data_IF_078068980045
#
_entry.id   IF_078068980045
#
_cell.length_a   1.000
_cell.length_b   1.000
_cell.length_c   1.000
_cell.angle_alpha   90.00
_cell.angle_beta   90.00
_cell.angle_gamma   90.00
#
_symmetry.space_group_name_H-M   'P 1'
#
loop_
_entity.id
_entity.type
_entity.pdbx_description
1 polymer ?
#
# COMPACT_ATOMS: atom_id res chain seq x y z
N UNK A 1 42.46 17.91 -3.03
CA UNK A 1 42.04 17.11 -2.56
C UNK A 1 42.80 16.05 -3.24
N UNK A 2 43.59 15.20 -1.70
CA UNK A 2 44.86 13.82 -1.56
C UNK A 2 43.87 12.56 -1.96
N UNK A 3 42.63 12.71 -1.95
CA UNK A 3 42.01 11.04 -1.99
C UNK A 3 40.85 11.43 -2.01
N UNK A 4 39.57 10.88 -2.95
CA UNK A 4 38.38 10.53 -2.82
C UNK A 4 37.97 9.25 -2.61
N UNK A 5 37.42 9.19 -1.34
CA UNK A 5 36.67 7.74 -1.38
C UNK A 5 35.22 8.24 -1.76
N UNK A 6 34.31 7.17 -2.49
CA UNK A 6 32.79 6.86 -2.75
C UNK A 6 32.78 5.49 -2.03
N UNK A 7 31.91 5.38 -1.07
CA UNK A 7 31.17 4.56 -0.35
C UNK A 7 29.97 4.40 -0.89
N UNK A 8 29.44 2.95 -1.67
CA UNK A 8 28.33 2.35 -2.20
C UNK A 8 26.99 1.78 -1.02
N UNK A 9 26.29 2.16 -0.60
CA UNK A 9 25.54 1.20 0.64
C UNK A 9 24.10 0.69 0.06
N UNK A 10 23.71 -0.56 0.27
CA UNK A 10 22.81 -0.97 -0.37
C UNK A 10 22.28 -1.42 0.96
N UNK A 11 20.77 -0.75 0.92
CA UNK A 11 19.95 -1.44 1.80
C UNK A 11 18.94 -2.09 1.46
N UNK A 12 18.29 -3.12 1.91
CA UNK A 12 17.48 -3.81 1.23
C UNK A 12 15.77 -2.94 2.50
N UNK A 13 14.78 -2.36 1.83
CA UNK A 13 13.81 -2.33 2.70
C UNK A 13 12.23 -3.32 2.20
N UNK A 14 12.45 -4.15 3.56
CA UNK A 14 10.80 -4.81 3.07
C UNK A 14 9.83 -4.24 3.59
N UNK A 15 8.33 -4.78 2.88
CA UNK A 15 7.01 -4.16 3.28
C UNK A 15 6.79 -3.96 4.63
N UNK A 16 6.20 -3.00 4.59
CA UNK A 16 5.67 -2.62 5.70
C UNK A 16 4.35 -2.21 6.08
N UNK A 17 3.23 -2.06 6.81
CA UNK A 17 2.15 -1.61 7.17
C UNK A 17 2.21 0.03 6.04
N UNK A 18 1.24 0.00 5.32
CA UNK A 18 1.23 2.04 4.87
C UNK A 18 2.23 1.87 3.73
N UNK A 19 3.02 0.84 2.87
CA UNK A 19 3.64 0.97 1.92
C UNK A 19 2.28 0.63 0.55
N UNK A 20 2.79 1.16 -0.44
CA UNK A 20 1.77 1.37 -1.54
C UNK A 20 2.37 -0.23 -2.26
N UNK A 21 1.24 -0.88 -2.98
CA UNK A 21 1.43 -2.02 -3.93
C UNK A 21 0.49 -2.17 -4.82
N UNK A 22 0.94 -2.28 -6.09
CA UNK A 22 -0.34 -2.50 -7.05
C UNK A 22 0.17 -3.40 -7.93
N UNK A 23 -1.12 -4.06 -8.72
CA UNK A 23 -0.85 -4.52 -10.32
C UNK A 23 -0.95 -4.12 -11.36
N UNK A 24 -1.02 -4.74 -12.58
CA UNK A 24 -0.65 -4.55 -14.28
C UNK A 24 -1.74 -3.45 -14.66
N UNK A 25 -3.38 -3.58 -13.77
CA UNK A 25 -4.37 -3.18 -13.95
C UNK A 25 -4.96 -2.12 -13.89
N UNK A 26 -4.72 -0.92 -13.10
CA UNK A 26 -4.84 0.28 -12.74
C UNK A 26 -5.00 -0.24 -11.39
N UNK A 27 -4.56 -1.08 -10.80
CA UNK A 27 -5.23 -1.63 -9.17
C UNK A 27 -4.28 -1.21 -7.98
N UNK A 28 -4.14 -0.51 -7.34
CA UNK A 28 -3.57 -0.06 -6.17
C UNK A 28 -4.49 0.07 -5.11
N UNK A 29 -3.23 0.17 -4.25
CA UNK A 29 -3.88 -0.21 -2.39
C UNK A 29 -2.90 -0.28 -1.92
N UNK A 30 -3.22 0.17 -0.54
CA UNK A 30 -2.17 0.59 0.65
C UNK A 30 -2.33 -0.83 1.42
N UNK A 31 -0.93 -1.72 2.60
CA UNK A 31 -1.06 -2.45 3.10
C UNK A 31 -1.63 -2.35 4.14
N UNK A 32 -2.68 -2.52 4.25
CA UNK A 32 -3.43 -2.85 5.56
C UNK A 32 -3.03 -2.99 7.41
N UNK A 33 -2.69 -4.56 6.70
CA UNK A 33 -2.55 -5.50 7.59
C UNK A 33 -1.15 -6.60 7.26
N UNK A 34 -0.21 -7.01 8.12
CA UNK A 34 0.34 -7.61 8.49
C UNK A 34 0.43 -9.10 9.04
N UNK A 35 0.27 -10.46 8.47
CA UNK A 35 -0.21 -11.11 9.53
C UNK A 35 0.71 -12.42 8.87
N UNK A 36 1.19 -13.36 10.57
CA UNK A 36 1.84 -14.25 10.22
C UNK A 36 1.26 -15.58 9.26
N UNK A 37 2.07 -16.60 8.72
CA UNK A 37 1.48 -17.53 7.90
C UNK A 37 0.50 -18.61 8.50
N UNK A 38 0.34 -18.48 9.65
CA UNK A 38 -0.32 -19.55 10.22
C UNK A 38 -1.93 -18.88 10.37
N UNK A 39 -1.68 -17.37 10.27
CA UNK A 39 -3.41 -16.78 10.35
C UNK A 39 -4.01 -16.32 9.23
N UNK A 40 -3.13 -16.58 7.52
CA UNK A 40 -3.44 -16.14 6.50
C UNK A 40 -4.31 -17.35 6.17
N UNK A 41 -5.84 -17.31 5.45
CA UNK A 41 -6.63 -18.32 4.65
C UNK A 41 -5.18 -19.50 4.16
N UNK A 42 -5.73 -20.70 3.63
CA UNK A 42 -4.98 -21.73 3.44
C UNK A 42 -5.73 -22.44 2.34
N UNK A 43 -5.43 -23.02 1.21
CA UNK A 43 -6.05 -24.04 0.25
C UNK A 43 -6.31 -25.10 1.41
N UNK A 44 -6.97 -26.34 0.20
CA UNK A 44 -6.87 -27.36 1.16
C UNK A 44 -5.57 -28.25 1.04
N UNK A 45 -4.57 -28.14 0.26
CA UNK A 45 -3.51 -28.52 0.25
C UNK A 45 -2.72 -28.07 1.14
N UNK A 46 -3.01 -26.90 2.12
CA UNK A 46 -2.25 -26.54 3.06
C UNK A 46 -1.48 -25.25 3.06
N UNK A 47 -1.64 -24.58 1.36
CA UNK A 47 -0.53 -23.55 0.93
C UNK A 47 -1.22 -22.37 0.83
N UNK A 48 -0.62 -21.89 2.48
CA UNK A 48 -1.22 -20.26 2.60
C UNK A 48 -1.08 -19.26 1.21
N UNK A 49 -2.03 -18.10 1.83
CA UNK A 49 -2.50 -17.36 0.71
C UNK A 49 -1.18 -15.95 1.03
N UNK A 50 -0.78 -15.50 -0.01
CA UNK A 50 0.01 -14.56 0.27
C UNK A 50 -0.52 -12.33 0.14
N UNK A 51 -1.11 -12.69 -0.23
CA UNK A 51 -1.52 -11.09 -0.39
C UNK A 51 -3.81 -11.70 -0.08
N UNK A 52 -4.31 -11.24 0.42
CA UNK A 52 -5.61 -10.42 0.30
C UNK A 52 -5.78 -9.69 -0.16
N UNK A 53 -6.77 -9.36 -1.40
CA UNK A 53 -7.08 -8.21 -1.77
C UNK A 53 -8.93 -8.00 -1.85
N UNK A 54 -9.18 -7.05 -1.44
CA UNK A 54 -10.33 -6.00 -1.53
C UNK A 54 -11.42 -6.19 -2.69
N UNK A 55 -12.15 -6.83 -2.72
CA UNK A 55 -12.69 -7.38 -3.92
C UNK A 55 -13.86 -6.04 -4.33
N UNK A 56 -14.02 -5.35 -3.32
CA UNK A 56 -14.39 -4.00 -3.55
C UNK A 56 -14.21 -2.87 -4.34
N UNK A 57 -13.03 -3.00 -4.48
CA UNK A 57 -12.10 -2.10 -5.98
C UNK A 57 -11.98 -2.37 -7.31
N UNK A 58 -12.90 -3.56 -7.43
CA UNK A 58 -12.90 -3.85 -8.95
C UNK A 58 -14.18 -3.53 -9.31
N UNK A 59 -15.87 -3.88 -8.84
CA UNK A 59 -17.13 -3.18 -10.12
C UNK A 59 -17.12 -1.91 -9.91
N UNK A 60 -16.69 -1.08 -9.20
CA UNK A 60 -16.69 0.31 -9.63
C UNK A 60 -15.85 0.84 -10.87
N UNK A 61 -14.77 0.18 -10.77
CA UNK A 61 -13.14 0.76 -11.73
C UNK A 61 -13.43 -0.51 -12.91
N UNK A 62 -14.20 -1.72 -13.64
CA UNK A 62 -14.42 -1.72 -14.26
C UNK A 62 -13.14 -2.65 -14.93
N UNK A 63 -12.18 -3.02 -14.27
CA UNK A 63 -10.69 -3.53 -14.03
C UNK A 63 -10.73 -4.87 -14.43
N UNK A 64 -11.75 -5.28 -15.19
CA UNK A 64 -11.64 -7.25 -14.88
C UNK A 64 -10.52 -7.96 -15.50
N UNK A 65 -9.22 -7.20 -16.40
CA UNK A 65 -8.39 -8.24 -16.73
C UNK A 65 -7.27 -8.62 -15.63
N UNK A 66 -8.01 -7.89 -14.79
CA UNK A 66 -7.11 -8.49 -13.11
C UNK A 66 -7.54 -9.97 -12.37
N UNK A 67 -9.15 -9.82 -13.02
CA UNK A 67 -9.61 -11.40 -12.56
C UNK A 67 -9.21 -12.18 -13.41
N UNK A 68 -9.11 -11.87 -14.93
CA UNK A 68 -8.76 -12.87 -16.06
C UNK A 68 -7.35 -13.02 -15.71
N UNK A 69 -6.25 -11.99 -14.93
CA UNK A 69 -4.79 -12.92 -14.83
C UNK A 69 -4.40 -13.54 -13.62
N UNK A 70 -5.56 -13.18 -12.60
CA UNK A 70 -5.35 -14.27 -11.30
C UNK A 70 -6.05 -15.74 -11.76
N UNK A 71 -6.91 -16.19 -12.78
CA UNK A 71 -7.53 -17.13 -13.22
C UNK A 71 -6.19 -17.77 -14.18
N UNK A 72 -6.22 -17.29 -15.22
CA UNK A 72 -4.80 -17.67 -16.14
C UNK A 72 -3.30 -18.01 -15.45
N UNK A 73 -3.26 -17.39 -14.47
CA UNK A 73 -1.99 -17.36 -13.57
C UNK A 73 -2.09 -18.66 -12.60
N UNK A 74 -3.45 -18.98 -11.70
CA UNK A 74 -3.94 -20.40 -11.31
C UNK A 74 -3.16 -21.64 -12.71
N UNK A 75 -4.28 -21.50 -13.45
CA UNK A 75 -3.81 -21.98 -14.30
C UNK A 75 -2.32 -22.58 -14.77
N UNK A 76 -1.92 -21.81 -15.21
CA UNK A 76 -0.21 -21.57 -15.56
C UNK A 76 0.57 -21.67 -14.58
N UNK A 77 0.49 -21.66 -13.13
CA UNK A 77 1.30 -22.43 -11.67
C UNK A 77 0.98 -23.83 -12.11
N UNK A 78 -0.36 -24.33 -11.98
CA UNK A 78 -0.48 -25.94 -12.23
C UNK A 78 -0.09 -26.57 -13.38
N UNK A 79 0.15 -26.12 -14.92
CA UNK A 79 0.33 -26.11 -15.77
C UNK A 79 2.01 -26.14 -15.82
N UNK A 80 2.63 -25.51 -14.86
CA UNK A 80 4.13 -25.28 -14.82
C UNK A 80 4.62 -24.33 -16.25
N UNK A 81 3.64 -23.13 -17.05
CA UNK A 81 3.58 -22.81 -17.53
C UNK A 81 4.19 -21.48 -17.06
N UNK A 82 4.23 -20.71 -18.47
CA UNK A 82 4.83 -18.54 -18.46
C UNK A 82 4.37 -18.18 -19.30
N UNK A 83 3.01 -17.58 -19.09
CA UNK A 83 1.83 -17.45 -20.03
C UNK A 83 2.74 -15.19 -20.82
N UNK A 84 2.71 -15.63 -22.14
CA UNK A 84 3.01 -13.94 -22.48
C UNK A 84 1.23 -13.70 -22.66
N UNK A 85 0.94 -12.46 -22.80
CA UNK A 85 -0.46 -12.24 -23.60
C UNK A 85 -0.08 -10.77 -23.89
N UNK A 86 -0.01 -10.37 -24.72
CA UNK A 86 0.43 -9.07 -25.54
C UNK A 86 -1.22 -8.29 -25.62
N UNK A 87 -1.36 -6.98 -25.51
CA UNK A 87 -1.88 -6.20 -25.22
C UNK A 87 -2.84 -6.33 -26.56
N UNK A 88 -3.19 -6.75 -27.19
CA UNK A 88 -3.81 -7.03 -28.69
C UNK A 88 -4.18 -8.34 -28.97
N UNK A 89 -2.98 -9.54 -28.62
CA UNK A 89 -3.22 -11.08 -28.37
C UNK A 89 -3.01 -11.25 -27.40
N UNK A 90 -4.46 -10.94 -26.38
CA UNK A 90 -4.55 -11.96 -24.98
C UNK A 90 -5.16 -13.16 -25.32
N UNK A 91 -5.11 -13.94 -24.66
CA UNK A 91 -6.11 -14.66 -24.21
C UNK A 91 -7.48 -14.71 -23.75
N UNK A 92 -8.46 -15.39 -24.74
CA UNK A 92 -9.86 -14.81 -24.32
C UNK A 92 -10.68 -16.10 -23.27
N UNK A 93 -11.83 -15.24 -23.17
CA UNK A 93 -12.35 -15.97 -21.93
C UNK A 93 -12.12 -17.49 -22.19
N UNK A 94 -12.84 -18.34 -22.84
CA UNK A 94 -13.11 -18.99 -23.27
C UNK A 94 -11.57 -20.34 -23.29
N UNK A 95 -10.91 -19.54 -23.66
CA UNK A 95 -9.40 -20.35 -23.80
C UNK A 95 -8.91 -20.56 -21.79
N UNK A 96 -9.46 -19.32 -21.21
CA UNK A 96 -8.97 -19.20 -20.11
C UNK A 96 -9.88 -20.55 -19.08
N UNK A 97 -10.70 -20.41 -19.25
CA UNK A 97 -11.71 -21.76 -18.87
C UNK A 97 -11.62 -23.26 -19.48
N UNK A 98 -10.79 -23.06 -20.58
CA UNK A 98 -10.60 -24.41 -21.02
C UNK A 98 -9.50 -24.71 -20.21
N UNK A 99 -8.26 -23.71 -20.10
CA UNK A 99 -6.98 -24.47 -19.62
C UNK A 99 -7.10 -24.81 -17.99
N UNK A 100 -8.15 -23.79 -17.30
CA UNK A 100 -8.48 -24.23 -15.69
C UNK A 100 -9.21 -25.68 -15.55
N UNK A 101 -9.78 -26.11 -16.47
CA UNK A 101 -10.28 -27.07 -16.76
C UNK A 101 -9.12 -28.74 -16.86
N UNK A 102 -8.39 -27.90 -17.90
CA UNK A 102 -7.10 -29.07 -18.22
C UNK A 102 -5.95 -28.56 -17.00
N UNK A 103 -6.19 -27.81 -16.32
CA UNK A 103 -5.39 -27.79 -14.78
C UNK A 103 -6.02 -27.77 -13.68
N UNK A 104 -6.96 -28.84 -13.81
CA UNK A 104 -7.57 -29.61 -12.90
C UNK A 104 -8.75 -28.94 -11.74
N UNK A 105 -8.42 -27.32 -12.30
CA UNK A 105 -9.48 -26.32 -11.50
C UNK A 105 -10.93 -26.54 -11.90
N UNK A 106 -11.17 -25.74 -10.92
CA UNK A 106 -12.79 -25.25 -11.50
C UNK A 106 -13.07 -24.57 -12.46
N UNK A 107 -13.66 -24.42 -13.57
CA UNK A 107 -13.44 -23.26 -14.63
C UNK A 107 -14.30 -22.05 -14.22
N UNK A 108 -14.83 -21.73 -13.21
CA UNK A 108 -15.41 -20.85 -12.57
C UNK A 108 -13.86 -19.57 -11.95
N UNK A 109 -12.77 -20.66 -11.74
CA UNK A 109 -11.14 -19.81 -11.26
C UNK A 109 -11.30 -19.77 -9.74
N UNK A 110 -12.75 -20.39 -8.84
CA UNK A 110 -13.15 -20.79 -7.71
C UNK A 110 -12.37 -21.39 -6.67
N UNK A 111 -12.20 -21.49 -5.68
CA UNK A 111 -11.68 -22.64 -4.56
C UNK A 111 -12.23 -22.47 -3.18
N UNK A 112 -11.84 -23.41 -2.70
CA UNK A 112 -12.73 -23.63 -1.27
C UNK A 112 -11.17 -23.29 -0.22
N UNK A 113 -11.65 -21.85 0.52
CA UNK A 113 -10.33 -21.34 1.39
C UNK A 113 -11.11 -22.13 2.40
N UNK A 114 -9.67 -22.08 3.78
CA UNK A 114 -10.13 -22.44 5.35
C UNK A 114 -9.17 -21.16 6.27
N UNK A 115 -9.98 -20.45 7.10
CA UNK A 115 -9.65 -19.65 7.46
C UNK A 115 -8.59 -20.01 8.53
N UNK A 116 -6.94 -19.26 8.67
CA UNK A 116 -6.31 -19.69 8.89
C UNK A 116 -6.26 -19.72 10.53
N UNK A 117 -7.05 -18.79 11.25
CA UNK A 117 -6.98 -18.56 12.72
C UNK A 117 -8.36 -19.75 13.33
N UNK A 118 -9.41 -20.24 12.65
CA UNK A 118 -10.31 -21.33 13.02
C UNK A 118 -10.19 -22.67 12.58
N UNK A 119 -9.42 -22.88 10.95
CA UNK A 119 -9.59 -23.73 10.37
C UNK A 119 -10.70 -24.10 9.71
N UNK A 120 -11.88 -23.40 9.87
CA UNK A 120 -13.57 -23.65 9.27
C UNK A 120 -13.02 -23.10 7.66
N UNK A 121 -13.31 -23.80 7.17
CA UNK A 121 -13.93 -23.44 5.45
C UNK A 121 -14.93 -22.11 5.48
N UNK A 122 -15.02 -20.99 4.16
CA UNK A 122 -15.35 -20.24 4.06
C UNK A 122 -16.32 -20.27 3.65
N UNK A 123 -17.73 -19.63 3.91
CA UNK A 123 -19.00 -19.49 3.06
C UNK A 123 -19.01 -19.92 1.87
N UNK A 124 -18.50 -19.47 1.05
CA UNK A 124 -18.90 -19.57 -0.36
C UNK A 124 -17.13 -19.30 -0.74
N UNK A 125 -17.07 -20.25 -1.82
CA UNK A 125 -15.60 -20.61 -2.90
C UNK A 125 -14.93 -18.73 -3.32
N UNK A 126 -13.60 -19.04 -2.93
CA UNK A 126 -13.28 -17.05 -3.11
C UNK A 126 -12.27 -17.51 -4.48
N UNK A 127 -11.98 -16.38 -5.22
CA UNK A 127 -11.32 -16.51 -6.54
C UNK A 127 -9.98 -16.42 -6.13
N UNK A 128 -9.19 -17.38 -6.71
CA UNK A 128 -7.38 -17.73 -5.75
C UNK A 128 -6.66 -17.59 -6.81
N UNK A 129 -5.67 -17.26 -7.14
CA UNK A 129 -5.27 -17.33 -8.51
C UNK A 129 -3.43 -17.01 -8.58
N UNK A 130 -2.45 -16.89 -9.20
CA UNK A 130 -1.28 -16.10 -9.12
C UNK A 130 -1.52 -14.50 -9.91
N UNK A 131 -0.84 -13.66 -9.36
CA UNK A 131 -0.99 -11.92 -10.28
C UNK A 131 0.21 -11.34 -9.43
N UNK A 132 0.45 -11.15 -10.67
CA UNK A 132 2.14 -10.11 -10.77
C UNK A 132 1.84 -8.86 -10.02
N UNK A 133 2.41 -8.38 -8.77
CA UNK A 133 2.14 -7.60 -7.74
C UNK A 133 3.58 -6.48 -8.46
N UNK A 134 3.27 -5.25 -8.15
CA UNK A 134 4.75 -4.13 -7.78
C UNK A 134 4.61 -3.38 -6.48
N UNK A 135 5.74 -3.36 -6.03
CA UNK A 135 5.59 -2.58 -4.88
C UNK A 135 5.93 -1.06 -5.45
N UNK A 136 5.63 -0.40 -5.16
CA UNK A 136 5.89 0.67 -5.60
C UNK A 136 6.83 2.01 -4.87
N UNK A 137 7.51 2.65 -5.36
CA UNK A 137 8.11 3.54 -4.44
C UNK A 137 7.48 5.09 -3.67
N UNK A 138 6.23 4.71 -2.81
CA UNK A 138 5.60 5.25 -2.09
C UNK A 138 5.74 4.38 -0.84
N UNK A 139 6.54 4.50 -0.32
CA UNK A 139 6.69 3.91 0.97
C UNK A 139 6.49 4.76 2.22
N UNK A 140 5.50 4.11 3.36
CA UNK A 140 5.40 4.97 4.01
C UNK A 140 6.28 5.57 5.00
N UNK A 141 7.82 4.86 5.73
CA UNK A 141 9.00 5.91 6.28
C UNK A 141 9.57 6.73 5.38
N UNK A 142 9.36 6.78 4.16
CA UNK A 142 9.80 7.99 3.56
C UNK A 142 8.59 9.38 3.79
N UNK A 143 7.81 8.91 3.98
CA UNK A 143 6.27 10.12 4.09
C UNK A 143 5.74 10.31 5.39
N UNK A 144 5.95 9.23 6.30
CA UNK A 144 5.42 9.48 7.58
C UNK A 144 6.78 10.83 8.47
N UNK A 145 6.32 11.55 8.76
CA UNK A 145 6.64 12.98 9.26
C UNK A 145 6.24 13.28 11.06
N UNK A 146 6.97 13.67 11.38
CA UNK A 146 6.57 14.37 12.81
C UNK A 146 7.58 15.45 13.56
N UNK A 147 7.07 16.71 14.39
CA UNK A 147 7.96 17.48 15.06
C UNK A 147 7.03 17.93 16.60
N UNK A 148 8.29 18.14 16.96
CA UNK A 148 8.15 18.98 18.29
C UNK A 148 8.40 19.98 18.43
N UNK A 149 9.93 19.80 18.35
CA UNK A 149 10.97 21.03 18.09
C UNK A 149 12.28 20.40 17.28
N UNK A 150 12.29 21.71 16.35
CA UNK A 150 13.35 21.68 15.52
C UNK A 150 14.22 22.83 14.88
N UNK A 151 14.57 23.22 13.85
CA UNK A 151 15.44 23.95 13.15
C UNK A 151 14.27 25.17 12.78
N UNK A 152 14.84 26.49 12.92
CA UNK A 152 13.59 27.95 12.34
C UNK A 152 14.32 28.54 11.25
N UNK A 153 13.77 28.72 10.61
CA UNK A 153 14.63 30.25 9.46
C UNK A 153 15.04 31.46 10.09
N UNK A 154 16.28 31.58 9.60
CA UNK A 154 17.20 32.67 10.40
C UNK A 154 16.79 33.90 10.60
N UNK A 155 15.70 34.44 9.13
CA UNK A 155 15.06 35.47 8.78
C UNK A 155 13.57 35.57 9.27
N UNK A 156 12.97 34.55 9.28
CA UNK A 156 11.46 34.27 9.57
C UNK A 156 11.58 34.57 10.70
N UNK A 157 12.18 33.37 11.61
CA UNK A 157 11.86 32.71 12.63
C UNK A 157 11.17 31.66 12.91
N UNK A 158 10.72 31.44 11.59
CA UNK A 158 9.39 30.44 11.81
C UNK A 158 10.05 29.29 11.46
N UNK A 159 9.42 28.02 12.31
CA UNK A 159 9.60 26.80 11.61
C UNK A 159 10.13 26.17 10.14
N UNK A 160 10.98 25.81 9.78
CA UNK A 160 11.56 25.19 8.47
C UNK A 160 10.04 24.56 7.97
N UNK A 161 9.79 24.08 6.69
CA UNK A 161 8.98 23.11 5.76
C UNK A 161 9.75 22.06 5.63
N UNK A 162 8.94 20.95 5.55
CA UNK A 162 9.43 19.80 4.70
C UNK A 162 10.23 18.66 5.46
N UNK A 163 10.39 17.27 5.62
CA UNK A 163 10.29 16.10 5.91
C UNK A 163 11.84 16.35 5.80
N UNK A 164 12.72 16.55 4.81
CA UNK A 164 14.24 17.00 4.74
C UNK A 164 14.62 17.71 5.86
N UNK A 165 14.21 18.62 6.31
CA UNK A 165 14.51 19.90 7.41
C UNK A 165 14.18 19.93 8.77
N UNK A 166 13.41 18.48 9.02
CA UNK A 166 13.03 18.43 9.98
C UNK A 166 12.21 19.59 10.60
N UNK A 167 10.98 19.68 9.08
CA UNK A 167 10.44 20.79 9.81
C UNK A 167 8.61 20.87 9.92
N UNK A 168 8.12 21.68 10.00
CA UNK A 168 6.72 21.27 10.95
C UNK A 168 5.57 21.92 9.51
N UNK A 169 4.09 21.29 9.91
CA UNK A 169 3.04 21.29 9.05
C UNK A 169 3.10 22.78 8.91
N UNK A 170 2.43 23.31 7.79
CA UNK A 170 1.83 24.35 7.36
C UNK A 170 0.29 24.62 8.19
N UNK A 171 0.01 25.65 9.40
CA UNK A 171 -1.40 26.33 9.22
C UNK A 171 -1.70 27.52 8.42
N UNK A 172 -2.98 26.99 7.50
CA UNK A 172 -3.06 27.85 6.74
C UNK A 172 -4.37 28.52 7.10
N UNK A 173 -4.84 29.86 5.89
CA UNK A 173 -6.14 30.20 6.72
C UNK A 173 -7.47 29.00 7.04
N UNK A 174 -7.56 28.38 6.14
CA UNK A 174 -8.67 27.48 6.55
C UNK A 174 -8.63 26.62 7.52
N UNK A 175 -7.38 26.47 8.30
CA UNK A 175 -6.95 25.74 9.32
C UNK A 175 -7.29 26.83 10.55
N UNK A 176 -6.83 28.43 10.54
CA UNK A 176 -6.95 29.09 11.44
C UNK A 176 -8.58 29.60 11.61
N UNK A 177 -9.56 29.49 10.76
CA UNK A 177 -11.24 28.94 10.32
C UNK A 177 -11.89 28.43 10.96
N UNK A 178 -11.37 27.17 11.34
CA UNK A 178 -11.78 25.54 11.43
C UNK A 178 -11.43 26.22 13.05
N UNK A 179 -10.12 26.16 13.77
CA UNK A 179 -10.20 26.72 15.35
C UNK A 179 -11.09 28.37 15.56
N UNK A 180 -10.94 28.87 14.93
CA UNK A 180 -12.13 30.46 15.33
C UNK A 180 -13.61 29.85 15.25
N UNK A 181 -14.20 28.61 14.34
CA UNK A 181 -15.18 28.06 14.72
C UNK A 181 -15.76 27.18 15.68
N UNK A 182 -14.49 26.94 16.14
CA UNK A 182 -14.69 25.92 17.71
C UNK A 182 -14.69 26.98 18.71
N UNK A 183 -14.02 28.07 18.69
CA UNK A 183 -13.80 29.05 20.10
C UNK A 183 -12.75 29.00 20.65
N UNK A 184 -11.53 28.15 19.63
CA UNK A 184 -10.58 27.55 20.47
C UNK A 184 -9.43 28.35 20.31
N UNK A 185 -9.51 29.63 21.29
CA UNK A 185 -8.92 30.93 20.97
C UNK A 185 -7.22 30.50 21.76
N UNK A 186 -7.16 30.12 22.85
CA UNK A 186 -5.71 29.80 23.35
C UNK A 186 -5.13 29.01 22.72
N UNK A 187 -5.81 27.69 21.85
CA UNK A 187 -5.13 26.53 21.27
C UNK A 187 -4.54 27.42 19.81
N UNK A 188 -5.29 28.46 19.10
CA UNK A 188 -4.94 29.16 17.97
C UNK A 188 -3.71 30.04 18.68
N UNK A 189 -4.01 30.90 19.38
CA UNK A 189 -2.81 31.84 19.87
C UNK A 189 -1.26 30.98 20.18
N UNK A 190 -1.55 29.39 20.51
CA UNK A 190 -0.45 29.31 20.86
C UNK A 190 0.65 28.65 19.39
N UNK A 191 -0.79 28.25 18.42
CA UNK A 191 -0.34 28.10 16.86
C UNK A 191 0.33 29.30 16.46
N UNK A 192 -0.18 30.32 16.57
CA UNK A 192 0.17 31.62 16.54
C UNK A 192 1.71 32.33 16.74
N UNK A 193 1.68 32.26 17.84
CA UNK A 193 2.77 32.62 18.73
C UNK A 193 4.10 31.64 19.40
N UNK A 194 4.07 30.81 19.94
CA UNK A 194 5.32 30.22 20.90
C UNK A 194 5.10 29.02 19.62
N UNK A 195 4.21 28.27 18.89
CA UNK A 195 4.93 26.92 17.42
C UNK A 195 5.64 28.34 16.37
N UNK A 196 5.26 29.57 16.23
CA UNK A 196 5.56 30.14 15.43
C UNK A 196 6.83 30.88 15.46
N UNK A 197 6.94 32.39 15.57
CA UNK A 197 7.81 33.21 15.41
C UNK A 197 7.99 33.43 16.73
N UNK A 198 7.47 33.55 17.80
CA UNK A 198 7.82 34.12 19.31
C UNK A 198 9.27 33.71 19.96
N UNK A 199 10.24 34.20 19.49
CA UNK A 199 11.22 33.62 20.16
C UNK A 199 11.35 33.81 21.70
N UNK A 200 10.94 34.97 22.15
CA UNK A 200 11.11 35.27 23.93
C UNK A 200 9.89 34.13 24.30
N UNK A 201 8.95 33.71 23.55
CA UNK A 201 8.02 32.85 24.00
C UNK A 201 8.01 31.24 24.08
N UNK A 202 9.43 30.99 22.89
CA UNK A 202 9.94 29.82 23.03
C UNK A 202 11.20 29.80 23.99
N UNK A 203 11.78 30.45 24.67
CA UNK A 203 13.07 30.82 25.54
C UNK A 203 12.57 30.27 26.98
N UNK A 204 11.00 30.69 27.45
CA UNK A 204 10.30 30.46 28.67
C UNK A 204 9.95 29.45 28.44
#
# INVERSE_FOLDING_TARGET
>A
VNQIIRCYIATKRKISVGDKMAGRHGNKGVISRILPKEDMPFLPDGTPIDILLNPLGIPSRMNLGQILEVHLGAAARALGWKVSTPVFDGASDKEIEELLQEAGLSPDGKQTLYDGRTGEPFASPITVGVMYMLKLHHLVDDKIHARSTGPYSLVTQQPLGGKAQFGGQRFGEMEVWALEAYGAAYTLQEMLTVKSDDVVGRVK
#
